data_IF_339210687993
#
_entry.id   IF_339210687993
#
_cell.length_a   1.000
_cell.length_b   1.000
_cell.length_c   1.000
_cell.angle_alpha   90.00
_cell.angle_beta   90.00
_cell.angle_gamma   90.00
#
_symmetry.space_group_name_H-M   'P 1'
#
loop_
_entity.id
_entity.type
_entity.pdbx_description
1 polymer ?
#
# COMPACT_ATOMS: atom_id res chain seq x y z
N UNK A 1 -7.27 6.07 21.07
CA UNK A 1 -8.20 5.40 19.05
C UNK A 1 -6.08 5.56 18.52
N UNK A 2 -6.20 4.24 18.06
CA UNK A 2 -4.70 4.54 17.35
C UNK A 2 -4.85 5.38 16.33
N UNK A 3 -3.84 6.28 15.62
CA UNK A 3 -3.38 7.27 14.98
C UNK A 3 -2.02 7.24 14.38
N UNK A 4 -1.30 6.58 12.99
CA UNK A 4 -0.45 6.94 12.91
C UNK A 4 0.36 7.93 12.58
N UNK A 5 -0.17 9.45 12.79
CA UNK A 5 0.75 10.21 12.62
C UNK A 5 0.81 10.74 14.38
N UNK A 6 0.25 10.23 14.92
CA UNK A 6 0.87 10.82 16.05
C UNK A 6 1.76 10.24 16.63
N UNK A 7 2.17 9.37 15.40
CA UNK A 7 4.25 8.68 15.37
C UNK A 7 4.89 9.35 14.47
N UNK A 8 4.55 9.96 13.82
CA UNK A 8 4.74 10.07 12.59
C UNK A 8 5.91 11.77 12.54
N UNK A 9 6.94 12.43 11.93
CA UNK A 9 7.23 13.60 11.79
C UNK A 9 6.64 14.56 11.27
N UNK A 10 5.10 15.02 11.82
CA UNK A 10 4.85 16.27 10.30
C UNK A 10 5.52 17.60 10.74
N UNK A 11 6.24 17.74 11.68
CA UNK A 11 6.82 18.90 11.57
C UNK A 11 7.89 19.38 10.59
N UNK A 12 8.53 18.25 9.88
CA UNK A 12 9.89 18.95 9.67
C UNK A 12 9.27 18.26 7.38
N UNK A 13 9.93 18.84 7.06
CA UNK A 13 9.77 18.55 5.35
C UNK A 13 10.82 18.41 4.70
N UNK A 14 11.63 17.16 3.72
CA UNK A 14 13.12 17.76 3.22
C UNK A 14 12.36 17.85 1.96
N UNK A 15 13.55 18.78 1.78
CA UNK A 15 13.95 19.92 0.22
C UNK A 15 15.11 18.81 -0.69
N UNK A 16 14.87 18.60 -1.15
CA UNK A 16 15.90 18.15 -1.89
C UNK A 16 15.52 17.89 -3.77
N UNK A 17 17.00 18.15 -4.65
CA UNK A 17 16.58 18.02 -6.03
C UNK A 17 17.19 17.15 -6.73
N UNK A 18 16.99 16.28 -7.89
CA UNK A 18 17.13 16.32 -8.86
C UNK A 18 17.73 16.87 -10.05
N UNK A 19 19.16 16.37 -10.19
CA UNK A 19 19.97 16.89 -11.51
C UNK A 19 20.27 15.87 -12.25
N UNK A 20 19.91 16.24 -13.85
CA UNK A 20 20.64 15.09 -15.05
C UNK A 20 21.77 15.54 -14.81
N UNK A 21 22.66 14.10 -15.38
CA UNK A 21 23.83 13.88 -15.10
C UNK A 21 24.54 14.45 -16.63
N UNK A 22 23.87 14.18 -17.94
CA UNK A 22 23.82 14.46 -19.27
C UNK A 22 23.06 15.76 -19.53
N UNK A 23 23.50 16.31 -20.17
CA UNK A 23 23.22 17.47 -21.35
C UNK A 23 22.63 17.07 -22.84
N UNK A 24 21.34 16.29 -22.15
CA UNK A 24 19.95 15.86 -22.87
C UNK A 24 18.67 16.47 -22.80
N UNK A 25 17.82 16.59 -23.78
CA UNK A 25 16.67 17.22 -23.62
C UNK A 25 16.32 16.09 -22.98
N UNK A 26 15.64 16.29 -21.66
CA UNK A 26 14.56 15.11 -21.37
C UNK A 26 13.08 15.56 -21.82
N UNK A 27 12.45 14.35 -22.23
CA UNK A 27 10.54 14.35 -22.94
C UNK A 27 9.95 14.55 -21.61
N UNK A 28 9.07 15.80 -21.61
CA UNK A 28 8.10 15.63 -20.66
C UNK A 28 7.46 14.36 -20.10
N UNK A 29 7.44 13.26 -21.17
CA UNK A 29 6.53 11.62 -20.17
C UNK A 29 7.74 10.99 -19.37
N UNK A 30 9.47 11.60 -19.66
CA UNK A 30 10.03 10.58 -18.92
C UNK A 30 10.33 11.47 -17.10
N UNK A 31 9.91 12.43 -17.49
CA UNK A 31 9.79 13.17 -16.26
C UNK A 31 8.90 12.88 -15.50
N UNK A 32 7.38 12.85 -16.15
CA UNK A 32 6.16 11.69 -15.69
C UNK A 32 6.40 10.35 -15.18
N UNK A 33 7.38 10.15 -15.54
CA UNK A 33 7.93 8.27 -15.49
C UNK A 33 8.45 8.48 -14.58
N UNK A 34 9.25 9.52 -14.05
CA UNK A 34 10.58 9.63 -13.30
C UNK A 34 9.61 9.70 -11.79
N UNK A 35 8.74 10.82 -11.54
CA UNK A 35 7.59 11.33 -10.87
C UNK A 35 7.23 10.35 -10.47
N UNK A 36 6.05 9.66 -11.11
CA UNK A 36 5.55 8.36 -10.55
C UNK A 36 6.22 7.17 -10.26
N UNK A 37 7.04 7.05 -10.46
CA UNK A 37 8.28 6.13 -9.80
C UNK A 37 8.32 6.21 -8.50
N UNK A 38 9.20 7.61 -8.16
CA UNK A 38 9.56 8.51 -7.04
C UNK A 38 8.25 8.41 -6.14
N UNK A 39 6.88 9.27 -6.74
CA UNK A 39 5.81 8.62 -5.72
C UNK A 39 5.22 7.75 -5.36
N UNK A 40 5.78 6.68 -6.19
CA UNK A 40 5.01 5.52 -5.93
C UNK A 40 5.86 4.64 -4.62
N UNK A 41 7.14 5.03 -4.73
CA UNK A 41 7.98 4.10 -3.72
C UNK A 41 8.18 5.13 -2.73
N UNK A 42 7.94 6.28 -2.64
CA UNK A 42 8.02 7.07 -1.19
C UNK A 42 6.75 6.80 -0.84
N UNK A 43 5.33 6.44 -1.50
CA UNK A 43 4.18 6.09 -1.03
C UNK A 43 4.01 4.84 -0.16
N UNK A 44 5.22 4.38 -0.47
CA UNK A 44 4.95 2.46 -0.20
C UNK A 44 6.10 2.46 0.96
N UNK A 45 6.62 3.37 1.32
CA UNK A 45 7.70 3.51 2.44
C UNK A 45 6.74 3.56 3.58
N UNK A 46 5.94 4.98 3.13
CA UNK A 46 5.43 5.50 3.84
C UNK A 46 3.70 4.55 4.88
N UNK A 47 3.43 3.60 3.75
CA UNK A 47 2.70 2.82 4.47
C UNK A 47 3.62 1.98 5.09
N UNK A 48 4.06 1.38 4.42
CA UNK A 48 5.31 -0.08 5.46
C UNK A 48 5.39 0.86 6.92
N UNK A 49 6.09 2.23 7.03
CA UNK A 49 6.35 2.81 7.99
C UNK A 49 4.73 2.67 8.96
N UNK A 50 3.78 3.26 8.61
CA UNK A 50 2.63 3.50 8.91
C UNK A 50 2.10 1.62 9.10
N UNK A 51 2.53 0.88 8.84
CA UNK A 51 2.39 -0.27 9.28
C UNK A 51 2.82 -1.06 10.23
N UNK A 52 3.91 -0.60 10.59
CA UNK A 52 5.05 -1.03 11.69
C UNK A 52 4.52 -0.39 12.83
N UNK A 53 4.28 0.72 12.71
CA UNK A 53 3.39 2.10 13.52
C UNK A 53 2.01 1.17 14.26
N UNK A 54 1.17 0.71 13.67
CA UNK A 54 0.09 0.22 13.79
C UNK A 54 0.32 -1.46 14.87
N UNK A 55 1.03 -2.25 14.10
CA UNK A 55 1.68 -3.38 14.74
C UNK A 55 1.96 -3.11 16.16
N UNK A 56 2.85 -2.19 16.28
CA UNK A 56 3.83 -1.47 17.55
C UNK A 56 3.22 -1.40 18.49
N UNK A 57 1.85 -0.55 18.50
CA UNK A 57 0.76 0.13 19.18
C UNK A 57 -0.11 -0.87 19.64
N UNK A 58 -0.72 -2.44 19.21
CA UNK A 58 -1.59 -3.28 19.43
C UNK A 58 -1.87 -3.77 18.91
N UNK A 59 -2.33 -3.06 17.38
CA UNK A 59 -3.14 -3.17 16.53
C UNK A 59 -2.72 -4.56 15.75
N UNK A 60 -3.76 -6.02 15.77
CA UNK A 60 -3.18 -7.09 15.25
C UNK A 60 -3.02 -7.51 13.78
N UNK A 61 -1.88 -8.08 13.09
CA UNK A 61 -1.82 -8.41 11.99
C UNK A 61 -3.39 -8.87 10.70
N UNK A 62 -3.92 -9.15 11.68
CA UNK A 62 -5.46 -9.91 11.03
C UNK A 62 -6.21 -8.43 10.92
N UNK A 63 -5.94 -7.07 11.86
CA UNK A 63 -7.07 -6.32 11.67
C UNK A 63 -6.28 -5.19 11.10
N UNK A 64 -5.31 -5.26 10.10
CA UNK A 64 -4.75 -4.24 8.71
C UNK A 64 -5.23 -5.24 7.51
N UNK A 65 -5.89 -4.80 6.74
CA UNK A 65 -6.30 -4.83 5.00
C UNK A 65 -5.75 -4.57 4.18
N UNK A 66 -5.40 -4.17 3.02
CA UNK A 66 -4.91 -4.11 1.85
C UNK A 66 -5.69 -4.24 1.06
N UNK A 67 -6.78 -2.96 -0.18
CA UNK A 67 -7.52 -3.51 -1.11
C UNK A 67 -6.68 -3.78 -2.63
N UNK A 68 -7.39 -4.58 -3.36
CA UNK A 68 -6.14 -5.27 -4.69
C UNK A 68 -6.46 -4.52 -5.73
N UNK A 69 -7.18 -3.25 -5.91
CA UNK A 69 -6.28 -2.31 -6.81
C UNK A 69 -6.29 -1.19 -6.47
N UNK A 70 -5.44 -0.30 -7.35
CA UNK A 70 -5.06 1.12 -6.67
C UNK A 70 -5.63 1.95 -6.73
N UNK A 71 -5.93 2.69 -5.29
CA UNK A 71 -6.78 4.49 -5.14
C UNK A 71 -6.56 4.83 -6.85
N UNK A 72 -8.31 5.09 -7.08
CA UNK A 72 -8.18 6.09 -8.51
C UNK A 72 -7.54 7.33 -7.95
N UNK A 73 -7.58 8.29 -9.24
CA UNK A 73 -6.22 9.39 -8.79
C UNK A 73 -6.79 10.70 -8.79
N UNK A 74 -8.51 11.07 -9.27
CA UNK A 74 -9.53 11.90 -9.22
C UNK A 74 -9.98 12.04 -7.71
N UNK A 75 -9.79 11.01 -7.33
CA UNK A 75 -11.10 10.73 -6.08
C UNK A 75 -10.33 12.08 -5.32
N UNK A 76 -11.24 12.68 -4.44
CA UNK A 76 -10.53 13.21 -3.20
C UNK A 76 -11.54 12.40 -1.67
N UNK A 77 -10.26 11.89 -1.05
CA UNK A 77 -10.40 10.72 -0.25
C UNK A 77 -10.62 11.75 1.14
N UNK A 78 -11.03 13.17 1.23
CA UNK A 78 -10.72 13.64 2.23
C UNK A 78 -11.67 13.48 3.54
N UNK A 79 -12.59 12.69 3.52
CA UNK A 79 -13.63 12.17 4.32
C UNK A 79 -13.23 10.64 4.77
N UNK A 80 -11.78 9.95 4.26
CA UNK A 80 -11.22 8.66 4.15
C UNK A 80 -10.08 8.93 5.33
N UNK A 81 -10.80 8.83 6.76
CA UNK A 81 -9.71 9.50 7.67
C UNK A 81 -10.78 8.19 8.48
N UNK A 82 -11.25 8.42 9.77
CA UNK A 82 -11.96 7.20 10.59
C UNK A 82 -13.12 7.07 10.05
N UNK A 83 -13.43 6.04 9.49
CA UNK A 83 -14.66 5.52 9.09
C UNK A 83 -15.47 4.32 9.66
N UNK A 84 -16.49 4.53 10.14
CA UNK A 84 -17.36 3.14 10.50
C UNK A 84 -17.14 2.09 9.72
N UNK A 85 -17.01 0.45 9.90
CA UNK A 85 -16.62 -0.87 9.22
C UNK A 85 -17.71 -0.67 8.06
N UNK A 86 -19.11 -0.53 8.33
CA UNK A 86 -20.19 -0.36 7.46
C UNK A 86 -20.11 0.61 6.42
N UNK A 87 -19.75 1.81 6.86
CA UNK A 87 -19.51 3.24 6.08
C UNK A 87 -18.40 2.74 4.90
N UNK A 88 -16.69 2.10 5.90
CA UNK A 88 -16.13 1.71 4.90
C UNK A 88 -16.60 0.62 3.55
N UNK A 89 -17.61 -0.73 4.14
CA UNK A 89 -17.67 -1.29 3.08
C UNK A 89 -18.56 -0.77 2.03
N UNK A 90 -19.14 0.12 2.06
CA UNK A 90 -19.54 1.21 0.88
C UNK A 90 -18.51 1.30 -0.24
N UNK A 91 -17.70 2.28 0.49
CA UNK A 91 -16.86 3.33 0.25
C UNK A 91 -15.67 3.04 -0.38
N UNK A 92 -14.87 1.47 0.29
CA UNK A 92 -13.73 0.78 -0.11
C UNK A 92 -14.32 -0.04 -1.44
N UNK A 93 -15.51 -0.39 -1.23
CA UNK A 93 -16.12 -1.87 -2.77
C UNK A 93 -14.91 -1.17 -4.14
N UNK A 94 -15.75 -0.08 -4.56
CA UNK A 94 -15.19 -0.05 -6.00
C UNK A 94 -13.83 0.35 -5.87
N UNK A 95 -12.73 0.10 -4.78
CA UNK A 95 -10.89 -0.24 -4.71
C UNK A 95 -11.12 -1.53 -5.03
N UNK A 96 -11.55 -2.68 -4.61
CA UNK A 96 -11.33 -4.12 -4.49
C UNK A 96 -11.24 -4.88 -3.86
N UNK A 97 -10.99 -6.09 -3.83
CA UNK A 97 -11.71 -6.94 -2.63
C UNK A 97 -10.52 -6.56 -1.33
N UNK A 98 -11.09 -6.66 -0.14
CA UNK A 98 -9.98 -6.92 0.90
C UNK A 98 -9.38 -8.12 1.16
N UNK A 99 -7.77 -7.48 1.68
CA UNK A 99 -7.14 -8.73 1.63
C UNK A 99 -6.50 -7.98 3.38
N UNK A 100 -6.30 -8.95 4.37
CA UNK A 100 -6.08 -8.71 5.53
C UNK A 100 -4.42 -9.24 5.43
N UNK A 101 -3.09 -8.93 6.23
CA UNK A 101 -1.77 -8.54 6.19
C UNK A 101 -1.55 -10.59 6.98
N UNK A 102 -2.42 -10.83 7.91
CA UNK A 102 -2.59 -12.19 8.18
C UNK A 102 -3.78 -13.03 8.04
N UNK A 103 -4.14 -13.63 7.55
CA UNK A 103 -5.87 -14.06 7.49
C UNK A 103 -6.40 -14.40 8.77
N UNK A 104 -8.12 -14.19 8.77
CA UNK A 104 -8.88 -14.34 9.93
C UNK A 104 -10.00 -14.52 9.36
N UNK A 105 -10.67 -15.05 10.58
CA UNK A 105 -11.89 -15.76 9.99
C UNK A 105 -13.19 -14.09 9.44
N UNK A 106 -12.83 -12.97 10.24
CA UNK A 106 -13.12 -11.79 9.67
C UNK A 106 -12.66 -11.67 8.31
N UNK A 107 -11.92 -11.23 8.17
CA UNK A 107 -11.10 -10.86 6.49
C UNK A 107 -11.92 -11.87 5.73
N UNK A 108 -11.45 -13.10 6.26
CA UNK A 108 -12.28 -13.95 4.55
C UNK A 108 -13.58 -13.91 4.79
N UNK A 109 -14.39 -13.66 5.72
CA UNK A 109 -15.83 -12.91 5.56
C UNK A 109 -16.26 -11.55 4.54
N UNK A 110 -15.53 -10.71 5.26
CA UNK A 110 -15.40 -9.40 4.23
C UNK A 110 -14.92 -9.89 2.95
N UNK A 111 -13.73 -10.39 2.67
CA UNK A 111 -13.78 -10.38 1.52
C UNK A 111 -14.89 -11.74 0.54
N UNK A 112 -15.65 -12.57 1.55
CA UNK A 112 -16.48 -12.95 0.72
C UNK A 112 -17.64 -11.91 0.67
N UNK A 113 -18.01 -11.13 1.62
CA UNK A 113 -19.30 -10.52 1.10
C UNK A 113 -19.09 -9.35 -0.21
N UNK A 114 -17.91 -9.03 -0.45
CA UNK A 114 -17.51 -8.25 -1.66
C UNK A 114 -17.55 -8.97 -2.85
N UNK A 115 -17.03 -10.19 -2.59
CA UNK A 115 -17.03 -11.09 -3.97
C UNK A 115 -18.58 -11.45 -4.18
N UNK A 116 -19.09 -11.85 -3.50
CA UNK A 116 -20.60 -12.62 -3.39
C UNK A 116 -21.57 -11.05 -3.98
N UNK A 117 -21.20 -10.21 -3.45
CA UNK A 117 -22.06 -8.83 -4.35
C UNK A 117 -21.41 -8.49 -5.39
N UNK A 118 -20.42 -8.67 -6.29
CA UNK A 118 -19.50 -8.63 -7.67
C UNK A 118 -20.27 -9.54 -8.54
N UNK A 119 -20.86 -10.68 -7.81
CA UNK A 119 -21.22 -11.90 -8.60
C UNK A 119 -22.36 -12.19 -9.01
N UNK A 120 -23.28 -11.38 -8.07
CA UNK A 120 -24.66 -10.73 -7.99
C UNK A 120 -24.88 -10.03 -9.19
N UNK A 121 -23.57 -8.69 -9.26
CA UNK A 121 -24.04 -7.74 -9.34
C UNK A 121 -23.85 -8.18 -10.80
N UNK A 122 -22.96 -8.91 -11.26
CA UNK A 122 -22.21 -9.16 -12.54
C UNK A 122 -23.24 -9.75 -13.34
N UNK A 123 -24.00 -10.94 -12.42
CA UNK A 123 -25.45 -11.48 -13.36
C UNK A 123 -26.80 -10.85 -13.40
N UNK A 124 -26.84 -9.46 -12.83
CA UNK A 124 -27.92 -8.52 -13.24
C UNK A 124 -27.54 -8.24 -14.41
N UNK A 125 -26.17 -7.86 -14.26
CA UNK A 125 -25.95 -6.85 -15.44
C UNK A 125 -25.70 -7.22 -16.84
N UNK A 126 -25.81 -8.46 -16.53
CA UNK A 126 -25.86 -9.75 -18.07
C UNK A 126 -26.84 -10.57 -18.42
N UNK A 127 -27.85 -9.88 -17.05
CA UNK A 127 -29.31 -9.75 -17.77
C UNK A 127 -30.41 -9.08 -17.51
N UNK A 128 -28.96 -8.06 -17.96
CA UNK A 128 -29.74 -6.41 -18.24
C UNK A 128 -30.77 -5.96 -17.19
N UNK A 129 -30.71 -6.49 -15.90
CA UNK A 129 -31.45 -5.97 -14.32
C UNK A 129 -30.26 -4.69 -14.28
N UNK A 130 -30.94 -3.93 -13.61
CA UNK A 130 -30.28 -2.50 -12.95
C UNK A 130 -29.46 -3.12 -11.56
N UNK A 131 -28.52 -3.17 -11.51
CA UNK A 131 -27.71 -3.82 -10.50
C UNK A 131 -28.33 -3.18 -8.90
N UNK A 132 -27.71 -3.76 -7.60
CA UNK A 132 -27.63 -3.67 -6.52
C UNK A 132 -27.15 -2.45 -6.38
N UNK A 133 -27.60 -1.33 -5.63
CA UNK A 133 -26.83 0.02 -4.88
C UNK A 133 -25.87 -0.35 -3.99
N UNK A 134 -24.80 0.41 -4.01
CA UNK A 134 -23.95 -0.29 -3.15
C UNK A 134 -24.19 0.31 -1.26
N UNK A 135 -25.19 1.10 -1.64
CA UNK A 135 -25.54 1.13 -0.21
C UNK A 135 -26.04 0.02 0.60
N UNK A 136 -26.69 -1.51 -0.25
CA UNK A 136 -26.97 -2.29 0.24
C UNK A 136 -25.88 -2.77 1.12
N UNK A 137 -24.68 -3.02 0.44
CA UNK A 137 -23.93 -3.43 1.21
C UNK A 137 -23.38 -2.86 2.77
N UNK A 138 -23.95 -1.87 3.10
CA UNK A 138 -23.64 -1.45 4.59
C UNK A 138 -24.90 -2.09 5.18
N UNK A 139 -25.85 -2.47 5.01
CA UNK A 139 -26.74 -3.35 6.04
C UNK A 139 -26.30 -4.82 5.71
N UNK A 140 -25.91 -5.22 4.67
CA UNK A 140 -25.12 -6.69 4.62
C UNK A 140 -24.05 -6.50 5.74
N UNK A 141 -22.98 -5.83 5.21
CA UNK A 141 -21.76 -5.75 6.50
C UNK A 141 -22.39 -5.96 7.74
N UNK A 142 -23.41 -4.80 8.21
CA UNK A 142 -23.79 -4.92 10.00
C UNK A 142 -24.48 -6.40 10.12
N UNK A 143 -25.00 -7.15 9.12
CA UNK A 143 -25.57 -8.03 9.27
C UNK A 143 -24.29 -9.55 9.23
N UNK A 144 -23.77 -9.54 8.65
CA UNK A 144 -22.34 -9.94 8.85
C UNK A 144 -21.90 -10.58 10.35
N UNK A 145 -21.74 -9.57 10.75
CA UNK A 145 -21.33 -9.16 12.51
C UNK A 145 -22.52 -9.57 13.06
N UNK A 146 -23.77 -9.80 13.34
CA UNK A 146 -25.17 -9.84 14.04
C UNK A 146 -25.38 -11.25 13.38
N UNK A 147 -25.68 -11.38 12.71
CA UNK A 147 -26.58 -12.66 12.06
C UNK A 147 -26.11 -13.61 11.32
N UNK A 148 -24.64 -13.32 11.03
CA UNK A 148 -23.48 -14.10 10.02
C UNK A 148 -24.37 -14.57 9.01
N UNK A 149 -22.84 -15.08 8.41
CA UNK A 149 -22.51 -15.39 6.73
C UNK A 149 -24.26 -16.06 6.28
N UNK A 150 -24.66 -17.14 6.25
CA UNK A 150 -26.26 -18.06 5.59
C UNK A 150 -26.69 -16.71 5.41
N UNK A 151 -27.26 -15.95 6.67
CA UNK A 151 -28.23 -14.93 6.34
C UNK A 151 -27.99 -14.17 5.46
N UNK A 152 -26.71 -13.29 5.54
CA UNK A 152 -25.91 -12.33 4.21
C UNK A 152 -26.13 -12.97 3.19
N UNK A 153 -26.00 -14.19 2.98
CA UNK A 153 -26.04 -15.10 1.48
C UNK A 153 -27.90 -14.56 0.97
N UNK A 154 -28.31 -15.11 2.00
CA UNK A 154 -29.35 -15.82 1.64
C UNK A 154 -30.44 -13.66 1.74
N UNK A 155 -29.86 -13.20 2.41
CA UNK A 155 -30.56 -11.46 2.30
C UNK A 155 -29.79 -10.96 0.78
N UNK A 156 -28.98 -11.47 0.60
CA UNK A 156 -28.31 -10.61 -0.77
C UNK A 156 -29.15 -11.20 -1.96
N UNK A 157 -29.49 -12.66 -2.06
CA UNK A 157 -30.47 -13.39 -2.78
C UNK A 157 -31.57 -12.61 -3.15
N UNK A 158 -32.52 -12.43 -1.90
CA UNK A 158 -33.42 -11.97 -1.66
C UNK A 158 -33.85 -10.49 -2.08
N UNK A 159 -32.93 -9.60 -1.79
CA UNK A 159 -32.67 -8.25 -2.59
C UNK A 159 -32.33 -8.64 -3.87
N UNK A 160 -31.54 -9.53 -4.71
CA UNK A 160 -31.23 -9.52 -5.97
C UNK A 160 -32.44 -10.21 -6.62
N UNK A 161 -33.39 -11.17 -6.22
CA UNK A 161 -34.69 -11.10 -6.50
C UNK A 161 -35.98 -10.07 -6.45
N UNK A 162 -35.79 -9.28 -5.52
CA UNK A 162 -36.90 -8.76 -5.32
C UNK A 162 -36.45 -7.63 -6.75
N UNK A 163 -35.46 -6.85 -6.67
CA UNK A 163 -34.80 -6.14 -8.35
C UNK A 163 -34.88 -6.82 -9.19
N UNK A 164 -35.06 -8.09 -9.81
CA UNK A 164 -35.12 -8.71 -10.38
C UNK A 164 -36.83 -8.86 -10.96
N UNK A 165 -37.59 -9.06 -10.34
CA UNK A 165 -38.45 -9.12 -10.21
C UNK A 165 -39.12 -7.94 -11.02
N UNK A 166 -39.02 -6.89 -10.04
CA UNK A 166 -39.40 -5.46 -10.71
C UNK A 166 -38.92 -5.45 -11.40
N UNK A 167 -37.42 -5.62 -12.53
CA UNK A 167 -37.53 -5.35 -13.74
C UNK A 167 -38.42 -6.40 -14.87
N UNK A 168 -38.42 -7.48 -13.97
CA UNK A 168 -39.01 -8.06 -15.02
C UNK A 168 -40.86 -7.61 -15.06
N UNK A 169 -41.39 -7.55 -14.36
CA UNK A 169 -42.73 -6.82 -14.00
C UNK A 169 -43.36 -5.78 -15.28
N UNK A 170 -41.94 -4.58 -15.18
CA UNK A 170 -41.88 -3.51 -16.02
C UNK A 170 -41.45 -3.80 -17.72
N UNK A 171 -40.53 -5.11 -17.95
CA UNK A 171 -40.91 -5.61 -19.11
C UNK A 171 -41.85 -6.11 -19.60
N UNK A 172 -42.43 -6.84 -18.79
CA UNK A 172 -44.20 -7.60 -19.07
C UNK A 172 -45.01 -6.32 -19.39
N UNK A 173 -44.99 -5.65 -18.63
CA UNK A 173 -45.87 -4.17 -19.00
C UNK A 173 -45.82 -3.88 -20.41
N UNK A 174 -44.60 -3.51 -20.87
CA UNK A 174 -44.56 -3.07 -22.27
C UNK A 174 -44.18 -3.83 -23.11
N UNK A 175 -45.11 -5.08 -23.20
CA UNK A 175 -44.69 -6.11 -24.03
C UNK A 175 -43.34 -7.15 -24.59
N UNK A 176 -42.38 -6.10 -23.61
CA UNK A 176 -40.65 -6.88 -24.31
C UNK A 176 -41.14 -8.62 -23.39
N UNK A 177 -39.99 -9.57 -24.30
CA UNK A 177 -39.55 -10.80 -23.66
C UNK A 177 -38.54 -10.50 -23.03
N UNK A 178 -38.73 -11.05 -21.58
CA UNK A 178 -37.60 -11.15 -20.74
C UNK A 178 -37.94 -12.04 -19.60
N UNK A 179 -36.69 -13.08 -19.42
CA UNK A 179 -36.78 -14.32 -18.91
C UNK A 179 -36.72 -13.97 -17.47
N UNK A 180 -37.71 -14.11 -16.54
CA UNK A 180 -37.41 -14.20 -14.86
C UNK A 180 -36.35 -14.94 -14.15
N UNK A 181 -35.59 -14.45 -13.44
CA UNK A 181 -34.94 -14.79 -12.80
C UNK A 181 -35.35 -15.29 -11.17
N UNK A 182 -34.65 -16.58 -11.28
CA UNK A 182 -34.91 -17.61 -9.80
C UNK A 182 -33.83 -17.81 -9.14
N UNK A 183 -33.91 -17.95 -7.90
CA UNK A 183 -33.34 -18.41 -6.64
C UNK A 183 -32.03 -19.20 -6.75
N UNK A 184 -32.07 -20.50 -7.75
CA UNK A 184 -31.47 -21.04 -8.52
C UNK A 184 -30.33 -20.26 -9.46
N UNK A 185 -30.38 -19.04 -9.89
CA UNK A 185 -29.52 -18.57 -10.61
C UNK A 185 -28.70 -17.84 -9.86
N UNK A 186 -28.66 -17.01 -8.67
CA UNK A 186 -28.48 -16.42 -8.16
C UNK A 186 -27.37 -17.44 -6.78
N UNK A 187 -28.06 -18.38 -6.71
CA UNK A 187 -27.37 -19.57 -6.57
C UNK A 187 -26.40 -20.09 -6.98
N UNK A 188 -26.16 -20.28 -8.21
CA UNK A 188 -25.09 -20.67 -9.47
C UNK A 188 -24.26 -19.37 -9.35
N UNK A 189 -24.37 -18.03 -9.72
CA UNK A 189 -24.09 -16.79 -9.21
C UNK A 189 -22.55 -16.96 -7.82
N UNK A 190 -23.08 -17.58 -6.94
CA UNK A 190 -22.54 -17.54 -5.15
C UNK A 190 -21.42 -18.81 -5.38
N UNK A 191 -21.21 -20.08 -6.48
CA UNK A 191 -20.61 -21.09 -6.31
C UNK A 191 -19.59 -20.69 -6.35
N UNK A 192 -18.49 -19.92 -7.08
CA UNK A 192 -17.26 -19.13 -6.96
C UNK A 192 -16.82 -18.00 -5.48
N UNK A 193 -18.12 -17.43 -4.94
CA UNK A 193 -17.71 -17.13 -3.76
C UNK A 193 -17.53 -18.33 -2.42
N UNK A 194 -18.60 -18.77 -2.55
CA UNK A 194 -18.47 -20.07 -1.91
C UNK A 194 -17.16 -21.02 -1.16
N UNK A 195 -17.10 -21.46 -2.77
CA UNK A 195 -15.80 -22.45 -3.02
C UNK A 195 -14.51 -21.39 -2.27
N UNK A 196 -14.38 -20.17 -2.64
CA UNK A 196 -13.39 -19.72 -2.03
C UNK A 196 -13.14 -19.62 -0.62
N UNK A 197 -14.57 -19.21 -0.07
CA UNK A 197 -14.80 -19.09 1.43
C UNK A 197 -14.50 -20.63 2.02
N UNK A 198 -14.96 -22.12 1.67
CA UNK A 198 -14.64 -23.43 1.90
C UNK A 198 -13.12 -23.44 1.80
N UNK A 199 -12.22 -23.05 0.96
CA UNK A 199 -11.02 -23.08 0.90
C UNK A 199 -10.48 -22.57 1.39
N UNK A 200 -10.52 -21.31 2.05
CA UNK A 200 -9.91 -20.37 2.54
C UNK A 200 -9.89 -20.82 3.93
N UNK A 201 -11.24 -21.35 4.79
CA UNK A 201 -11.63 -21.47 6.03
C UNK A 201 -10.84 -22.88 6.44
N UNK A 202 -10.43 -24.01 5.36
CA UNK A 202 -9.78 -24.84 5.90
C UNK A 202 -7.75 -24.85 5.46
N UNK A 203 -7.46 -23.58 4.93
CA UNK A 203 -6.57 -22.66 4.64
C UNK A 203 -6.16 -22.42 6.21
N UNK A 204 -6.70 -21.49 6.82
CA UNK A 204 -7.12 -20.91 7.89
C UNK A 204 -6.68 -22.09 8.89
N UNK A 205 -7.48 -22.63 9.24
CA UNK A 205 -7.46 -24.00 9.76
C UNK A 205 -5.89 -24.63 10.35
N UNK A 206 -5.57 -24.97 8.73
CA UNK A 206 -4.29 -25.33 8.47
C UNK A 206 -2.85 -24.59 8.97
N UNK A 207 -3.28 -23.35 8.80
CA UNK A 207 -2.30 -22.16 9.34
C UNK A 207 -2.09 -22.13 10.36
N UNK A 208 -3.39 -21.83 10.94
CA UNK A 208 -3.15 -21.47 12.72
C UNK A 208 -2.54 -22.66 13.23
N UNK A 209 -2.12 -23.56 13.41
CA UNK A 209 -1.75 -24.47 13.78
C UNK A 209 0.23 -24.50 14.04
N UNK A 210 0.24 -23.41 12.96
CA UNK A 210 1.93 -23.30 12.61
C UNK A 210 2.21 -22.39 13.45
N UNK A 211 3.65 -22.77 13.74
CA UNK A 211 4.55 -21.88 14.33
C UNK A 211 5.34 -21.01 13.38
N UNK A 212 5.54 -19.53 13.40
CA UNK A 212 6.43 -18.76 12.29
C UNK A 212 7.69 -19.45 11.52
N UNK A 213 8.50 -20.44 12.10
CA UNK A 213 9.43 -20.94 11.64
C UNK A 213 8.77 -21.77 10.41
N UNK A 214 7.88 -22.29 10.74
CA UNK A 214 7.11 -23.32 9.84
C UNK A 214 5.75 -22.64 8.74
N UNK A 215 5.46 -21.37 9.18
CA UNK A 215 5.06 -20.21 7.88
C UNK A 215 6.24 -20.15 6.86
N UNK A 216 7.34 -20.05 7.62
CA UNK A 216 8.75 -19.66 6.66
C UNK A 216 8.69 -20.42 5.51
N UNK A 217 8.65 -22.09 6.50
CA UNK A 217 9.39 -23.05 5.33
C UNK A 217 8.16 -23.32 4.14
N UNK A 218 7.31 -22.85 4.53
CA UNK A 218 5.80 -23.26 3.18
C UNK A 218 6.03 -22.26 2.32
N UNK A 219 7.08 -21.66 2.07
CA UNK A 219 7.33 -20.69 1.29
C UNK A 219 8.53 -20.78 0.30
N UNK A 220 8.95 -21.93 0.95
CA UNK A 220 10.53 -22.62 -0.12
C UNK A 220 9.94 -24.32 -0.36
N UNK A 221 8.87 -24.73 0.38
CA UNK A 221 8.75 -26.66 0.30
C UNK A 221 8.20 -26.50 -0.86
N UNK A 222 8.63 -27.35 -2.24
CA UNK A 222 8.11 -27.64 -3.07
C UNK A 222 6.24 -28.91 -2.47
N UNK A 223 5.55 -28.61 -3.82
CA UNK A 223 4.43 -29.12 -3.63
C UNK A 223 3.03 -28.06 -3.64
N UNK A 224 1.94 -28.66 -4.28
CA UNK A 224 0.91 -27.61 -5.09
C UNK A 224 0.48 -27.21 -3.76
N UNK A 225 -0.04 -27.82 -2.62
CA UNK A 225 -0.72 -27.31 -1.20
C UNK A 225 0.40 -26.36 -0.72
N UNK A 226 1.47 -26.79 -0.08
CA UNK A 226 2.41 -25.62 0.32
C UNK A 226 2.54 -24.34 -0.50
N UNK A 227 2.69 -24.75 -1.75
CA UNK A 227 2.76 -23.31 -3.14
C UNK A 227 1.27 -22.51 -2.66
N UNK A 228 0.25 -22.96 -2.64
CA UNK A 228 -1.53 -22.43 -2.14
C UNK A 228 -1.14 -21.56 -0.90
N UNK A 229 -0.77 -22.13 0.13
CA UNK A 229 -0.94 -21.85 1.84
C UNK A 229 0.10 -20.48 1.60
N UNK A 230 1.70 -20.90 1.32
CA UNK A 230 2.11 -19.66 0.54
C UNK A 230 1.46 -18.41 0.19
N UNK A 231 1.02 -18.82 -0.86
CA UNK A 231 0.05 -17.48 -1.80
C UNK A 231 -0.92 -17.32 -0.77
N UNK A 232 -1.79 -17.52 0.19
CA UNK A 232 -2.55 -17.06 1.10
C UNK A 232 -1.88 -16.27 2.20
N UNK A 233 -0.74 -17.09 2.71
CA UNK A 233 0.10 -16.63 3.55
C UNK A 233 0.48 -15.15 2.94
N UNK A 234 1.18 -15.13 1.85
CA UNK A 234 1.82 -13.62 1.59
C UNK A 234 0.62 -12.88 0.30
N UNK A 235 -0.69 -13.21 0.37
CA UNK A 235 -1.02 -12.90 -0.46
C UNK A 235 -1.50 -10.82 -0.36
N UNK A 236 -1.38 -10.14 0.91
CA UNK A 236 -1.19 -8.72 0.92
C UNK A 236 0.18 -8.46 0.32
N UNK A 237 1.17 -9.18 0.71
CA UNK A 237 2.56 -8.33 0.05
C UNK A 237 2.45 -8.29 -1.62
N UNK A 238 2.31 -9.55 -1.68
CA UNK A 238 1.86 -9.74 -3.92
C UNK A 238 0.61 -8.35 -4.13
N UNK A 239 -0.34 -8.37 -3.24
CA UNK A 239 -1.10 -6.93 -3.78
C UNK A 239 -0.52 -5.41 -3.08
N UNK A 240 0.59 -5.64 -2.30
CA UNK A 240 1.34 -4.66 -1.68
C UNK A 240 2.17 -4.17 -3.13
N UNK A 241 3.12 -5.01 -3.28
CA UNK A 241 3.90 -4.86 -4.38
C UNK A 241 3.15 -4.58 -5.56
N UNK A 242 2.72 -5.43 -5.88
CA UNK A 242 1.68 -5.05 -7.68
C UNK A 242 0.86 -3.69 -7.86
N UNK A 243 0.71 -2.97 -6.41
CA UNK A 243 -0.39 -2.14 -6.44
C UNK A 243 0.63 -0.89 -6.85
N UNK A 244 0.53 0.35 -7.59
CA UNK A 244 0.72 1.01 -7.49
C UNK A 244 0.77 2.08 -6.34
N UNK A 245 -0.75 2.68 -5.92
CA UNK A 245 -1.25 3.04 -4.93
C UNK A 245 -2.28 1.92 -3.93
N UNK A 246 -1.39 1.33 -3.19
CA UNK A 246 -2.05 0.65 -2.48
C UNK A 246 -3.24 1.34 -1.51
N UNK A 247 -4.30 1.31 -1.11
CA UNK A 247 -5.12 1.51 0.27
C UNK A 247 -4.97 0.48 1.34
N UNK A 248 -4.43 1.09 2.01
CA UNK A 248 -3.90 0.35 3.46
C UNK A 248 -4.76 0.59 4.74
N UNK A 249 -6.02 -0.33 5.54
CA UNK A 249 -6.16 0.23 6.24
C UNK A 249 -6.05 -0.51 7.65
N UNK A 250 -6.65 -0.57 9.10
CA UNK A 250 -6.17 -0.79 10.07
C UNK A 250 -7.55 -0.75 10.97
N UNK A 251 -7.77 -1.72 11.22
CA UNK A 251 -9.10 -2.13 12.09
C UNK A 251 -9.01 -1.07 13.66
N UNK A 252 -9.62 -0.26 14.32
CA UNK A 252 -8.91 0.70 15.32
C UNK A 252 -10.09 0.57 16.18
N UNK A 253 -10.15 0.33 17.51
CA UNK A 253 -11.38 0.40 18.83
C UNK A 253 -12.90 -0.63 18.49
N UNK A 254 -13.60 -0.77 18.37
CA UNK A 254 -15.28 -0.88 18.46
C UNK A 254 -15.82 -0.27 16.84
N UNK A 255 -15.90 -0.96 15.80
CA UNK A 255 -16.06 -1.09 14.78
C UNK A 255 -15.74 -0.09 13.64
N UNK A 256 -14.51 0.37 13.87
CA UNK A 256 -14.31 1.65 12.87
C UNK A 256 -12.83 1.05 12.49
N UNK A 257 -12.60 1.81 11.01
CA UNK A 257 -11.40 1.71 10.30
C UNK A 257 -10.64 3.08 10.08
N UNK A 258 -9.29 3.23 10.10
CA UNK A 258 -8.34 3.90 10.39
C UNK A 258 -7.47 3.73 8.42
N UNK A 259 -7.82 4.86 7.75
CA UNK A 259 -7.09 4.68 6.58
C UNK A 259 -5.52 5.06 7.59
N UNK A 260 -4.92 4.34 6.47
CA UNK A 260 -3.12 4.62 6.70
C UNK A 260 -2.50 5.34 5.99
N UNK A 261 -1.24 6.21 6.08
CA UNK A 261 -0.78 6.85 5.27
C UNK A 261 -1.54 7.92 4.61
N UNK A 262 -2.82 8.76 5.52
CA UNK A 262 -3.77 9.41 4.85
C UNK A 262 -3.21 10.51 4.36
N UNK A 263 -2.38 11.21 4.77
CA UNK A 263 -1.96 12.70 3.75
C UNK A 263 -1.32 11.99 2.38
N UNK A 264 -1.43 11.23 2.04
CA UNK A 264 -0.77 10.72 0.62
C UNK A 264 -2.04 10.20 -0.35
N UNK A 265 -3.25 10.17 0.26
CA UNK A 265 -4.90 9.43 0.16
C UNK A 265 -5.45 11.27 0.24
N UNK A 266 -5.01 12.20 0.93
CA UNK A 266 -5.91 12.95 1.40
C UNK A 266 -4.73 14.34 1.00
N UNK A 267 -5.44 15.13 -0.31
CA UNK A 267 -4.68 16.28 -0.44
C UNK A 267 -4.96 17.63 0.34
N UNK A 268 -5.53 17.16 1.52
CA UNK A 268 -5.68 18.15 2.30
C UNK A 268 -4.54 18.36 2.99
N UNK A 269 -4.19 17.65 3.43
CA UNK A 269 -2.86 17.30 4.48
C UNK A 269 -1.69 17.41 3.73
N UNK A 270 -1.02 18.44 4.47
CA UNK A 270 0.18 19.12 4.33
C UNK A 270 1.79 18.32 3.86
N UNK A 271 1.35 16.87 3.96
CA UNK A 271 2.68 16.12 4.53
C UNK A 271 3.05 15.14 3.40
N UNK A 272 2.53 15.67 2.04
CA UNK A 272 2.68 14.85 0.95
C UNK A 272 4.27 15.17 -0.11
N UNK A 273 4.29 14.57 -1.03
CA UNK A 273 5.65 14.97 -1.66
C UNK A 273 4.88 15.56 -2.86
N UNK A 274 5.63 17.26 -3.12
CA UNK A 274 5.19 18.29 -3.67
C UNK A 274 6.44 18.57 -5.11
N UNK A 275 6.08 18.51 -6.04
CA UNK A 275 7.19 19.37 -6.90
C UNK A 275 6.89 20.75 -6.62
N UNK A 276 8.00 21.69 -6.21
CA UNK A 276 7.87 22.81 -6.20
C UNK A 276 8.30 23.47 -7.52
N UNK A 277 9.54 22.85 -7.95
CA UNK A 277 10.27 23.90 -9.54
C UNK A 277 10.65 22.48 -10.43
N UNK A 278 10.36 22.72 -11.39
CA UNK A 278 11.01 22.49 -12.96
C UNK A 278 12.26 23.07 -13.37
N UNK A 279 13.44 22.92 -13.73
CA UNK A 279 14.24 23.66 -13.94
C UNK A 279 14.31 23.25 -15.83
N UNK A 280 14.24 24.30 -16.05
CA UNK A 280 13.83 23.29 -18.03
C UNK A 280 15.22 23.71 -18.64
N UNK A 281 15.87 24.93 -18.25
CA UNK A 281 17.42 24.74 -18.52
C UNK A 281 18.54 24.38 -18.17
N UNK A 282 19.47 24.04 -18.53
CA UNK A 282 20.37 22.80 -18.63
C UNK A 282 21.14 22.79 -17.15
N UNK A 283 22.10 22.37 -16.72
CA UNK A 283 21.12 20.93 -16.68
C UNK A 283 19.92 21.04 -16.11
N UNK A 284 19.12 19.78 -16.35
CA UNK A 284 17.51 19.72 -16.08
C UNK A 284 17.23 19.55 -14.72
N UNK A 285 16.53 20.15 -13.77
CA UNK A 285 16.45 20.04 -12.41
C UNK A 285 15.11 20.14 -12.07
N UNK A 286 14.58 18.94 -10.82
CA UNK A 286 13.66 19.11 -10.14
C UNK A 286 13.55 18.98 -9.06
N UNK A 287 13.05 20.21 -8.45
CA UNK A 287 12.93 20.41 -6.87
C UNK A 287 11.61 19.86 -6.36
N UNK A 288 11.98 19.10 -5.36
CA UNK A 288 10.87 18.51 -4.26
C UNK A 288 11.18 18.81 -2.93
N UNK A 289 9.49 19.17 -2.42
CA UNK A 289 9.43 18.65 -0.98
C UNK A 289 8.62 17.96 -0.44
N UNK A 290 9.15 17.14 0.85
CA UNK A 290 7.83 15.62 1.32
C UNK A 290 8.59 15.61 2.58
N UNK A 291 7.55 14.89 3.05
CA UNK A 291 7.66 14.45 4.48
C UNK A 291 9.01 13.23 5.04
N UNK A 292 9.54 12.92 5.90
CA UNK A 292 10.84 12.73 6.24
C UNK A 292 10.83 11.60 5.53
N UNK A 293 9.94 10.20 5.43
CA UNK A 293 10.31 9.60 4.55
C UNK A 293 11.04 9.43 3.18
N UNK A 294 10.85 10.76 2.94
CA UNK A 294 11.74 10.57 1.55
C UNK A 294 13.19 10.77 1.79
N UNK A 295 13.91 10.89 2.78
CA UNK A 295 15.04 10.34 3.24
C UNK A 295 15.19 8.71 2.63
N UNK A 296 14.23 7.77 3.59
CA UNK A 296 14.02 6.27 2.86
C UNK A 296 14.81 6.33 1.16
N UNK A 297 13.74 6.97 0.73
CA UNK A 297 13.56 6.63 -0.86
C UNK A 297 15.17 7.05 -1.57
N UNK A 298 15.76 8.49 -0.82
CA UNK A 298 16.81 8.87 -1.56
C UNK A 298 17.99 8.23 -0.98
N UNK A 299 18.19 8.39 0.35
CA UNK A 299 19.39 7.69 0.83
C UNK A 299 20.11 6.39 0.03
N UNK A 300 19.29 5.54 -0.39
CA UNK A 300 19.60 4.01 -1.23
C UNK A 300 20.66 4.21 -2.40
N UNK A 301 21.38 5.25 -2.44
CA UNK A 301 22.29 5.17 -3.85
C UNK A 301 23.70 4.89 -3.89
N UNK A 302 23.84 3.96 -2.77
CA UNK A 302 25.03 3.16 -2.54
C UNK A 302 25.45 2.88 -0.69
N UNK A 303 24.83 2.08 -0.46
CA UNK A 303 25.35 1.83 0.98
C UNK A 303 25.34 0.69 1.25
N UNK A 304 26.69 -0.06 0.99
CA UNK A 304 27.21 -1.07 2.08
C UNK A 304 28.30 -1.34 1.87
N UNK A 305 29.22 -1.32 0.60
CA UNK A 305 30.39 -1.70 -0.01
C UNK A 305 31.37 -0.71 -0.56
N UNK A 306 30.42 0.25 -0.71
CA UNK A 306 31.45 1.57 -1.11
C UNK A 306 32.10 2.41 0.28
N UNK A 307 31.15 2.00 1.29
CA UNK A 307 31.56 3.00 2.99
C UNK A 307 32.66 2.40 3.24
N UNK A 308 33.12 1.12 3.17
CA UNK A 308 33.86 0.00 3.88
C UNK A 308 35.26 0.00 2.90
N UNK A 309 35.18 0.33 1.68
CA UNK A 309 36.35 0.41 0.95
C UNK A 309 36.72 1.60 0.72
N UNK A 310 35.93 2.50 0.90
CA UNK A 310 36.59 4.19 0.96
C UNK A 310 37.09 4.60 2.78
N UNK A 311 36.45 3.89 3.56
CA UNK A 311 37.42 4.08 4.73
C UNK A 311 38.72 3.67 5.04
N UNK A 312 38.71 2.44 4.65
CA UNK A 312 39.87 1.99 3.90
C UNK A 312 41.36 2.77 3.02
N UNK A 313 40.38 3.48 2.24
CA UNK A 313 41.11 4.46 1.30
C UNK A 313 41.46 5.61 2.13
N UNK A 314 40.70 6.22 2.78
CA UNK A 314 40.67 7.45 3.33
C UNK A 314 41.88 7.32 4.28
N UNK A 315 41.83 6.33 4.86
CA UNK A 315 43.21 6.10 6.04
C UNK A 315 44.27 5.72 5.20
N UNK A 316 44.41 5.25 4.30
CA UNK A 316 45.32 4.47 3.12
C UNK A 316 46.05 6.09 2.38
N UNK A 317 45.00 7.22 2.10
CA UNK A 317 45.10 7.85 1.20
C UNK A 317 45.37 9.63 1.93
N UNK A 318 45.79 9.57 3.31
CA UNK A 318 45.89 11.00 4.12
C UNK A 318 47.91 10.89 3.72
N UNK A 319 48.24 9.89 2.81
CA UNK A 319 49.69 10.27 2.62
C UNK A 319 50.23 10.75 1.49
N UNK A 320 49.42 10.74 0.23
CA UNK A 320 49.96 10.76 -0.91
C UNK A 320 48.97 11.74 -1.69
N UNK A 321 49.80 13.14 -1.96
CA UNK A 321 48.82 14.56 -2.06
C UNK A 321 48.84 15.14 -3.10
N UNK A 322 48.52 14.74 -4.31
CA UNK A 322 49.00 14.90 -5.34
C UNK A 322 47.94 14.36 -6.80
N UNK A 323 46.83 14.21 -6.74
CA UNK A 323 45.71 13.51 -7.88
C UNK A 323 44.57 14.23 -7.31
N UNK A 324 44.88 15.44 -6.87
CA UNK A 324 43.71 16.40 -5.71
C UNK A 324 42.29 16.75 -6.26
N UNK A 325 42.06 16.84 -8.03
CA UNK A 325 40.91 17.50 -8.28
C UNK A 325 39.68 16.81 -8.05
N UNK A 326 39.62 15.51 -8.98
CA UNK A 326 38.78 14.68 -9.06
C UNK A 326 38.43 14.08 -7.96
N UNK A 327 39.64 14.17 -6.95
CA UNK A 327 39.47 13.61 -5.59
C UNK A 327 38.42 14.25 -4.29
N UNK A 328 39.16 15.62 -4.61
CA UNK A 328 38.53 16.18 -4.08
C UNK A 328 36.77 16.54 -4.18
N UNK A 329 36.33 16.51 -5.01
CA UNK A 329 35.15 16.88 -5.82
C UNK A 329 34.63 15.29 -4.92
N UNK A 330 35.35 14.29 -4.79
CA UNK A 330 34.47 12.90 -4.65
C UNK A 330 34.54 12.56 -2.98
N UNK A 331 35.86 13.36 -2.19
CA UNK A 331 35.47 13.34 -1.20
C UNK A 331 34.43 14.48 -0.52
N UNK A 332 34.20 16.02 -1.34
CA UNK A 332 32.92 16.68 -1.01
C UNK A 332 31.51 16.36 -1.21
N UNK A 333 31.55 15.19 -2.41
CA UNK A 333 30.01 14.71 -2.52
C UNK A 333 29.95 13.74 -1.07
N UNK A 334 31.06 13.19 -1.21
CA UNK A 334 30.74 11.60 -0.08
C UNK A 334 30.38 12.83 1.76
N UNK A 335 31.07 13.71 2.16
CA UNK A 335 31.29 14.46 2.90
C UNK A 335 29.43 15.03 2.89
N UNK A 336 28.85 15.32 2.02
CA UNK A 336 27.79 15.80 2.00
C UNK A 336 26.54 14.45 1.94
N UNK A 337 27.07 13.19 1.53
CA UNK A 337 26.03 12.05 1.83
C UNK A 337 26.40 11.59 3.12
N UNK A 338 27.30 11.86 3.59
CA UNK A 338 27.56 11.51 5.54
C UNK A 338 26.64 12.67 6.09
N UNK A 339 26.85 14.21 5.93
CA UNK A 339 26.03 14.86 6.56
C UNK A 339 24.39 14.42 6.79
N UNK A 340 24.04 14.08 4.99
CA UNK A 340 22.80 14.08 5.03
C UNK A 340 22.10 12.82 5.50
N UNK A 341 23.01 11.61 5.74
CA UNK A 341 23.17 10.29 6.70
C UNK A 341 22.91 10.70 7.75
N UNK A 342 23.77 11.65 8.44
CA UNK A 342 23.70 11.79 10.06
C UNK A 342 22.22 12.82 10.26
N UNK A 343 21.90 13.50 9.67
CA UNK A 343 20.71 14.01 9.60
C UNK A 343 19.70 13.63 9.55
N UNK A 344 19.45 12.54 8.85
CA UNK A 344 18.61 11.30 8.49
C UNK A 344 18.09 10.69 9.79
N UNK A 345 19.63 9.91 10.91
CA UNK A 345 19.37 9.37 11.09
C UNK A 345 19.53 10.04 13.07
N UNK A 346 19.60 11.77 12.97
CA UNK A 346 19.39 12.34 13.56
C UNK A 346 17.33 12.17 14.05
N UNK A 347 16.79 12.43 12.45
CA UNK A 347 15.41 12.89 12.60
C UNK A 347 14.98 11.34 12.24
N UNK A 348 15.33 10.25 12.24
CA UNK A 348 14.46 9.11 12.57
C UNK A 348 14.36 8.63 13.89
N UNK A 349 15.68 9.14 14.89
CA UNK A 349 15.12 9.16 16.01
C UNK A 349 13.87 9.52 16.64
N UNK A 350 13.28 8.68 17.24
CA UNK A 350 12.05 8.60 18.00
C UNK A 350 10.51 9.21 16.88
N UNK A 351 11.30 8.56 15.73
CA UNK A 351 9.91 8.43 14.49
C UNK A 351 9.01 7.00 13.78
N UNK A 352 8.40 6.75 13.10
CA UNK A 352 7.87 6.18 12.94
C UNK A 352 8.85 4.99 11.95
N UNK A 353 9.91 5.94 11.29
CA UNK A 353 10.80 5.43 10.36
C UNK A 353 11.99 4.15 10.48
N UNK A 354 12.04 3.93 11.86
CA UNK A 354 12.67 3.17 12.60
C UNK A 354 11.84 1.77 13.08
N UNK A 355 10.25 2.45 12.94
CA UNK A 355 9.15 1.29 13.51
C UNK A 355 9.79 -0.22 13.28
N UNK A 356 10.10 -0.41 12.38
CA UNK A 356 10.31 -1.92 12.02
C UNK A 356 11.29 -2.80 13.05
N UNK A 357 12.15 -1.81 13.84
CA UNK A 357 13.42 -2.37 14.56
C UNK A 357 12.96 -2.89 15.81
N UNK A 358 11.54 -2.27 15.94
CA UNK A 358 11.12 -2.70 17.56
C UNK A 358 9.81 -3.49 17.40
N UNK A 359 9.88 -4.30 16.21
CA UNK A 359 8.68 -5.45 16.08
C UNK A 359 9.50 -6.59 16.49
N UNK A 360 8.58 -7.29 17.41
CA UNK A 360 9.07 -8.69 17.46
C UNK A 360 9.16 -9.50 16.69
N UNK A 361 10.45 -10.56 16.82
CA UNK A 361 10.98 -11.41 15.68
C UNK A 361 9.42 -12.46 15.29
N UNK A 362 8.94 -12.45 13.81
CA UNK A 362 7.57 -13.10 13.58
C UNK A 362 8.23 -13.16 11.89
N UNK A 363 6.93 -14.09 11.51
CA UNK A 363 6.92 -14.20 10.18
C UNK A 363 6.19 -13.15 9.44
N UNK A 364 5.24 -12.39 10.11
CA UNK A 364 4.86 -10.90 9.78
C UNK A 364 6.14 -9.73 9.11
N UNK A 365 6.98 -9.62 10.98
CA UNK A 365 8.47 -8.37 10.74
C UNK A 365 9.26 -9.08 9.36
N UNK A 366 9.30 -10.50 9.13
CA UNK A 366 10.01 -10.77 8.11
C UNK A 366 8.96 -10.58 6.02
N UNK A 367 8.43 -10.46 6.95
CA UNK A 367 7.76 -10.34 4.98
C UNK A 367 7.80 -8.56 5.16
N UNK A 368 7.94 -8.12 6.33
CA UNK A 368 7.76 -6.52 5.78
C UNK A 368 9.62 -5.97 5.88
N UNK A 369 9.74 -6.79 6.29
CA UNK A 369 11.49 -6.72 5.90
C UNK A 369 11.73 -6.82 4.35
N UNK A 370 10.85 -8.04 4.14
CA UNK A 370 11.41 -8.10 2.72
C UNK A 370 10.61 -6.89 1.32
N UNK A 371 9.28 -6.53 2.18
CA UNK A 371 8.49 -5.85 1.25
C UNK A 371 9.68 -3.95 1.60
N UNK A 372 10.23 -3.93 2.28
CA UNK A 372 11.35 -2.92 2.14
C UNK A 372 12.35 -2.80 1.69
N UNK A 373 13.40 -4.15 1.40
CA UNK A 373 13.99 -4.93 0.46
C UNK A 373 13.18 -4.36 -0.80
N UNK A 374 12.30 -4.72 -1.12
CA UNK A 374 11.75 -4.46 -2.64
C UNK A 374 11.69 -3.04 -2.96
N UNK A 375 11.34 -2.59 -1.89
CA UNK A 375 11.03 -1.03 -2.13
C UNK A 375 12.42 -0.11 -2.30
N UNK A 376 13.64 -0.28 -1.51
CA UNK A 376 14.92 -0.15 -1.91
C UNK A 376 15.47 -0.54 -2.63
N UNK A 377 15.02 -1.13 -3.40
CA UNK A 377 15.44 -2.08 -5.06
C UNK A 377 14.86 -1.31 -5.99
N UNK A 378 13.68 -0.58 -5.79
CA UNK A 378 12.74 0.05 -6.72
C UNK A 378 13.53 1.46 -7.03
N UNK A 379 13.50 2.21 -5.41
CA UNK A 379 14.02 3.18 -4.90
C UNK A 379 15.77 3.26 -5.92
N UNK A 380 16.18 2.61 -5.86
CA UNK A 380 17.89 2.39 -6.27
C UNK A 380 17.51 2.28 -8.24
N UNK A 381 16.24 1.49 -8.58
CA UNK A 381 16.13 1.86 -9.89
C UNK A 381 15.58 2.90 -10.42
N UNK A 382 15.00 3.64 -9.81
CA UNK A 382 14.43 4.75 -10.18
C UNK A 382 14.55 5.85 -10.17
N UNK A 383 15.71 5.95 -9.09
CA UNK A 383 16.87 7.15 -9.12
C UNK A 383 17.79 6.99 -9.75
N UNK A 384 18.14 5.58 -10.60
CA UNK A 384 19.55 5.98 -11.64
C UNK A 384 18.88 5.71 -13.15
N UNK A 385 17.11 5.72 -13.31
CA UNK A 385 16.59 5.69 -14.39
C UNK A 385 16.56 7.54 -15.08
N UNK A 386 17.18 7.55 -16.07
CA UNK A 386 17.23 8.77 -16.83
C UNK A 386 18.09 9.67 -16.79
N UNK A 387 19.35 9.16 -15.91
CA UNK A 387 20.47 9.73 -15.56
C UNK A 387 20.77 11.27 -14.78
N UNK A 388 19.35 10.99 -14.09
CA UNK A 388 18.74 11.89 -12.78
C UNK A 388 19.89 11.70 -11.78
N UNK A 389 20.17 12.17 -10.55
CA UNK A 389 21.02 12.25 -9.69
C UNK A 389 20.60 12.87 -8.37
N UNK A 390 20.80 13.05 -7.77
CA UNK A 390 20.39 13.42 -6.38
C UNK A 390 21.67 14.50 -5.93
N UNK A 391 20.81 15.99 -6.19
CA UNK A 391 21.92 16.96 -5.60
C UNK A 391 22.25 16.75 -4.15
N UNK A 392 23.10 16.44 -3.83
CA UNK A 392 23.29 16.10 -2.16
C UNK A 392 23.79 17.51 -1.39
N UNK A 393 24.05 18.74 -2.21
CA UNK A 393 23.98 20.05 -1.64
C UNK A 393 22.84 20.58 -1.39
N UNK A 394 21.46 20.09 -2.13
CA UNK A 394 20.05 20.61 -1.98
C UNK A 394 19.77 20.50 -1.24
N UNK A 395 20.04 18.81 -0.67
CA UNK A 395 19.30 18.21 0.40
C UNK A 395 19.11 19.24 2.20
N UNK A 396 17.99 19.27 2.46
CA UNK A 396 17.59 20.36 3.42
C UNK A 396 16.49 19.98 4.18
N UNK A 397 16.35 19.97 5.56
CA UNK A 397 14.99 19.60 6.42
C UNK A 397 14.47 21.36 6.85
N UNK A 398 13.57 21.54 6.50
CA UNK A 398 12.36 22.74 6.89
C UNK A 398 11.90 22.41 8.05
N UNK A 399 12.31 23.53 9.41
CA UNK A 399 11.11 23.29 10.18
C UNK A 399 9.61 23.95 9.82
N UNK A 400 8.45 23.22 10.39
CA UNK A 400 7.24 24.06 9.72
C UNK A 400 6.88 24.48 10.97
N UNK A 401 7.55 24.71 12.04
CA UNK A 401 7.35 25.26 13.45
C UNK A 401 7.66 26.78 13.63
N UNK A 402 8.06 26.98 12.79
CA UNK A 402 8.75 28.31 12.96
C UNK A 402 8.09 29.58 12.17
#
# INVERSE_FOLDING_TARGET
MFDDYAFKNTETRIRFKFLQKKDEPLYPWEIASFLKGFNTVYYKFELLNSICSALNHGILPEDIIIFDHSLPLYERYAEMNLLSEATAAKLFYPIGLPVALTPSEWSINYHFLYLSFKAVNSLLKVKHVQPLRLEQIIGLYEALNIEGLDYVKSRLVDLALEQSEKSYRIAVEKGEKKEELKRSDFDRALIKPVRFKEQSQKDLEFISGLNDDQKVELLTSPGRNNQRLAVFLTSFFDKFDKTVRPLVCARVGSGKFRVLGRSLVNKKERTGLELKEIKKNSPLGALFEAGVTAYQAIQQEKRAKELHEIDKKIKAKEIELLDARIQGEKIKNFELELQVANRYAEISRGTDLDAIKSLSPSFVQLQISKAYGVEIGNAVSVLHKQDLKLDYSSVSAIDLTV
#
